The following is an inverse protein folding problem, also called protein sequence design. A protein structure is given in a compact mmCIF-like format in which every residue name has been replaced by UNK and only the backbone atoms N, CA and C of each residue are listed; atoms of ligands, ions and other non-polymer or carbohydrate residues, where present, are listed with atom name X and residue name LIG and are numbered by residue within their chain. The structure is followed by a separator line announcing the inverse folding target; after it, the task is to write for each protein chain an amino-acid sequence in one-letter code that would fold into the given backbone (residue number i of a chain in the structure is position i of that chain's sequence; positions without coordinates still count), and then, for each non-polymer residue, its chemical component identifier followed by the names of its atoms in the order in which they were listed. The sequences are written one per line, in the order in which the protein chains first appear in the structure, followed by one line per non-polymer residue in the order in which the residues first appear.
data_IF_813092370961
#
_entry.id   IF_813092370961
#
_cell.length_a   1.000
_cell.length_b   1.000
_cell.length_c   1.000
_cell.angle_alpha   90.00
_cell.angle_beta   90.00
_cell.angle_gamma   90.00
#
_symmetry.space_group_name_H-M   'P 1'
#
loop_
_entity.id
_entity.type
_entity.pdbx_description
1 polymer ?
#
# COMPACT_ATOMS: atom_id res chain seq x y z
N UNK A 1 5.79 -2.64 -5.26
CA UNK A 1 6.91 -2.24 -3.97
C UNK A 1 7.35 -2.98 -3.37
N UNK A 2 6.42 -3.94 -2.23
CA UNK A 2 7.22 -5.32 -1.43
C UNK A 2 8.34 -6.11 -2.34
N UNK A 3 7.88 -6.08 -4.06
CA UNK A 3 9.14 -7.11 -4.19
C UNK A 3 10.68 -6.88 -4.72
N UNK A 4 10.19 -4.96 -4.53
CA UNK A 4 11.12 -4.24 -5.39
C UNK A 4 12.18 -3.58 -3.99
N UNK A 5 11.75 -3.32 -2.85
CA UNK A 5 12.57 -3.17 -1.07
C UNK A 5 12.28 -4.08 -0.82
N UNK A 6 11.69 -5.05 -0.19
CA UNK A 6 11.97 -6.05 0.43
C UNK A 6 12.53 -7.52 -0.07
N UNK A 7 11.92 -7.90 -1.38
CA UNK A 7 12.65 -8.78 -2.35
C UNK A 7 11.63 -10.33 -1.78
N UNK A 8 10.51 -9.91 -1.29
CA UNK A 8 9.14 -10.68 -1.03
C UNK A 8 8.47 -10.59 -1.32
N UNK A 9 7.80 -11.82 -1.91
CA UNK A 9 5.90 -11.55 -2.60
C UNK A 9 5.33 -12.14 -1.34
N UNK A 10 4.13 -11.65 -0.94
CA UNK A 10 2.86 -11.67 0.36
C UNK A 10 1.97 -11.88 -0.12
N UNK A 11 1.07 -12.34 0.42
CA UNK A 11 -0.15 -12.83 0.14
C UNK A 11 -1.43 -11.49 0.48
N UNK A 12 -0.75 -10.69 1.04
CA UNK A 12 -1.28 -9.44 1.16
C UNK A 12 -2.43 -8.79 0.04
N UNK A 13 -1.31 -8.53 -1.11
CA UNK A 13 -1.66 -8.44 -2.52
C UNK A 13 -2.93 -9.19 -3.28
N UNK A 14 -3.12 -10.49 -3.36
CA UNK A 14 -4.12 -11.17 -3.42
C UNK A 14 -5.45 -10.77 -3.93
N UNK A 15 -6.18 -9.77 -3.63
CA UNK A 15 -7.39 -8.66 -4.01
C UNK A 15 -6.84 -7.93 -5.38
N UNK A 16 -5.38 -7.48 -4.98
CA UNK A 16 -5.01 -6.35 -6.06
C UNK A 16 -5.02 -7.27 -7.26
N UNK A 17 -4.32 -8.62 -7.11
CA UNK A 17 -4.25 -9.63 -8.18
C UNK A 17 -6.14 -10.29 -8.94
N UNK A 18 -6.33 -9.92 -8.37
CA UNK A 18 -8.28 -10.08 -8.98
C UNK A 18 -8.86 -9.52 -9.14
N UNK A 19 -8.62 -8.23 -8.85
CA UNK A 19 -9.35 -6.84 -9.34
C UNK A 19 -8.57 -6.50 -10.61
N UNK A 20 -7.06 -6.52 -11.06
CA UNK A 20 -6.55 -6.18 -12.26
C UNK A 20 -7.00 -7.44 -13.02
N UNK A 21 -7.02 -8.15 -12.88
CA UNK A 21 -7.01 -9.24 -13.77
C UNK A 21 -8.33 -9.36 -14.55
N UNK A 22 -9.47 -9.23 -13.37
CA UNK A 22 -11.16 -9.03 -13.64
C UNK A 22 -11.26 -7.59 -14.90
N UNK A 23 -10.20 -6.48 -14.48
CA UNK A 23 -10.72 -5.59 -15.23
C UNK A 23 -9.88 -5.82 -16.96
N UNK A 24 -8.53 -6.39 -16.54
CA UNK A 24 -8.19 -6.74 -18.03
C UNK A 24 -8.52 -7.87 -18.70
N UNK A 25 -9.49 -8.76 -17.85
CA UNK A 25 -10.57 -9.39 -18.46
C UNK A 25 -11.22 -8.58 -19.12
N UNK A 26 -12.68 -7.50 -18.71
CA UNK A 26 -13.54 -6.90 -18.64
C UNK A 26 -12.86 -6.15 -20.21
N UNK A 27 -11.80 -5.30 -20.03
CA UNK A 27 -11.06 -4.53 -21.38
C UNK A 27 -11.18 -5.82 -22.53
N UNK A 28 -10.87 -6.69 -22.10
CA UNK A 28 -10.50 -7.97 -23.65
C UNK A 28 -12.11 -8.34 -23.93
N UNK A 29 -12.74 -8.72 -23.47
CA UNK A 29 -14.14 -9.43 -23.63
C UNK A 29 -15.44 -8.85 -23.47
N UNK A 30 -15.44 -7.51 -22.94
CA UNK A 30 -16.31 -6.40 -22.98
C UNK A 30 -16.78 -5.13 -23.59
N UNK A 31 -15.09 -4.43 -23.97
CA UNK A 31 -15.63 -3.27 -24.23
C UNK A 31 -14.45 -3.19 -25.49
N UNK A 32 -13.77 -4.05 -26.05
CA UNK A 32 -13.05 -4.66 -26.96
C UNK A 32 -11.83 -3.76 -27.65
N UNK A 33 -10.96 -3.67 -26.23
CA UNK A 33 -9.44 -2.81 -25.99
C UNK A 33 -8.62 -3.83 -26.25
N UNK A 34 -8.66 -4.33 -27.60
CA UNK A 34 -7.70 -4.79 -27.95
C UNK A 34 -7.37 -4.77 -29.39
N UNK A 35 -6.73 -5.09 -30.50
CA UNK A 35 -6.59 -4.88 -31.90
C UNK A 35 -6.72 -6.29 -32.32
N UNK A 36 -6.78 -7.95 -31.05
CA UNK A 36 -6.15 -8.75 -31.89
C UNK A 36 -8.00 -9.67 -31.88
N UNK A 37 -8.45 -9.21 -31.19
CA UNK A 37 -10.17 -9.81 -31.34
C UNK A 37 -11.08 -8.36 -31.84
N UNK A 38 -10.55 -7.14 -31.88
CA UNK A 38 -11.45 -5.82 -32.11
C UNK A 38 -13.02 -5.80 -31.48
N UNK A 39 -13.84 -5.07 -31.72
CA UNK A 39 -14.26 -4.51 -31.25
C UNK A 39 -15.76 -5.60 -30.86
N UNK A 40 -15.61 -6.87 -30.67
CA UNK A 40 -16.53 -7.67 -30.82
C UNK A 40 -16.89 -7.84 -28.84
N UNK A 41 -18.00 -7.89 -28.62
CA UNK A 41 -18.50 -8.32 -27.65
C UNK A 41 -18.73 -10.32 -26.99
N UNK A 42 -17.66 -10.75 -26.38
CA UNK A 42 -17.38 -12.02 -25.79
C UNK A 42 -17.97 -12.26 -24.73
N UNK A 43 -18.07 -11.43 -23.64
CA UNK A 43 -19.25 -11.95 -22.40
C UNK A 43 -20.54 -11.23 -22.87
N UNK A 44 -21.65 -11.43 -22.38
CA UNK A 44 -22.75 -10.94 -22.11
C UNK A 44 -22.65 -10.07 -20.46
N UNK A 45 -23.13 -9.28 -20.38
CA UNK A 45 -23.23 -8.76 -19.09
C UNK A 45 -23.70 -9.39 -18.23
N UNK A 46 -23.34 -10.27 -17.13
CA UNK A 46 -23.94 -10.79 -15.55
C UNK A 46 -25.08 -10.41 -14.42
N UNK A 47 -25.16 -8.69 -15.33
CA UNK A 47 -25.93 -7.94 -14.38
C UNK A 47 -27.27 -7.98 -15.05
N UNK A 48 -28.20 -9.06 -15.82
CA UNK A 48 -29.38 -9.14 -16.18
C UNK A 48 -29.78 -9.97 -15.18
N UNK A 49 -30.38 -9.33 -14.26
CA UNK A 49 -31.50 -10.33 -13.23
C UNK A 49 -32.98 -10.06 -14.07
N UNK A 50 -33.16 -10.88 -14.60
CA UNK A 50 -34.40 -11.11 -15.02
C UNK A 50 -35.06 -12.26 -14.44
N UNK A 51 -36.24 -11.73 -13.72
CA UNK A 51 -37.29 -12.32 -13.11
C UNK A 51 -36.90 -13.43 -12.55
N UNK A 52 -35.58 -13.80 -11.34
CA UNK A 52 -35.97 -15.12 -10.74
C UNK A 52 -35.19 -16.08 -10.94
N UNK A 53 -34.88 -16.50 -11.90
CA UNK A 53 -33.54 -17.53 -12.49
C UNK A 53 -32.76 -17.44 -13.11
N UNK A 54 -31.72 -17.50 -12.02
CA UNK A 54 -30.13 -17.83 -12.24
C UNK A 54 -30.39 -18.29 -13.65
N UNK A 55 -30.53 -18.01 -14.95
CA UNK A 55 -29.85 -18.40 -16.47
C UNK A 55 -28.17 -18.61 -15.90
N UNK A 56 -28.07 -19.82 -15.68
CA UNK A 56 -26.59 -19.96 -16.29
C UNK A 56 -26.21 -20.28 -17.75
N UNK A 57 -26.19 -18.82 -17.79
CA UNK A 57 -25.67 -18.98 -19.40
C UNK A 57 -24.21 -18.88 -20.25
N UNK A 58 -24.24 -20.14 -20.23
CA UNK A 58 -22.82 -20.71 -21.11
C UNK A 58 -22.29 -19.77 -22.13
N UNK A 59 -21.19 -19.23 -21.99
CA UNK A 59 -20.54 -18.24 -23.20
C UNK A 59 -20.28 -19.57 -24.14
N UNK A 60 -20.96 -19.48 -25.56
CA UNK A 60 -20.08 -20.10 -26.44
C UNK A 60 -19.06 -19.55 -26.95
N UNK A 61 -18.03 -19.69 -26.54
CA UNK A 61 -16.61 -19.31 -27.01
C UNK A 61 -16.25 -20.31 -27.74
N UNK A 62 -15.34 -20.24 -28.87
CA UNK A 62 -14.01 -21.21 -29.22
C UNK A 62 -12.91 -21.41 -28.15
N UNK A 63 -12.77 -22.76 -27.88
CA UNK A 63 -10.89 -22.72 -27.29
C UNK A 63 -9.90 -21.72 -27.67
N UNK A 64 -10.16 -21.52 -29.07
CA UNK A 64 -9.37 -20.53 -30.08
C UNK A 64 -9.31 -19.62 -29.67
N UNK A 65 -10.59 -18.97 -29.35
CA UNK A 65 -10.64 -17.57 -28.87
C UNK A 65 -10.86 -17.37 -27.70
N UNK A 66 -10.53 -18.46 -26.50
CA UNK A 66 -10.58 -18.77 -25.36
C UNK A 66 -9.22 -18.08 -25.27
N UNK A 67 -8.10 -18.90 -25.72
CA UNK A 67 -6.34 -18.46 -26.14
C UNK A 67 -6.22 -17.22 -26.23
N UNK A 68 -6.91 -17.00 -27.12
CA UNK A 68 -6.59 -14.97 -27.62
C UNK A 68 -6.66 -14.27 -26.36
N UNK A 69 -8.32 -14.62 -25.81
CA UNK A 69 -8.65 -13.67 -25.05
C UNK A 69 -7.76 -13.71 -23.37
N UNK A 70 -6.93 -14.82 -22.89
CA UNK A 70 -5.86 -15.28 -21.95
C UNK A 70 -4.81 -14.93 -22.15
N UNK A 71 -4.06 -15.33 -23.48
CA UNK A 71 -2.94 -14.11 -23.94
C UNK A 71 -3.06 -12.57 -24.05
N UNK A 72 -3.98 -12.05 -24.62
CA UNK A 72 -4.07 -10.34 -24.34
C UNK A 72 -4.29 -9.95 -22.79
N UNK A 73 -5.34 -10.89 -21.79
CA UNK A 73 -4.97 -10.35 -20.58
C UNK A 73 -3.47 -10.52 -19.89
N UNK A 74 -2.87 -11.53 -20.10
CA UNK A 74 -1.50 -11.83 -19.54
C UNK A 74 -0.97 -10.34 -20.16
N UNK A 75 -0.93 -10.65 -21.56
CA UNK A 75 -0.04 -9.48 -21.98
C UNK A 75 -0.19 -8.16 -21.08
N UNK A 76 -1.62 -7.68 -21.10
CA UNK A 76 -1.89 -6.61 -20.36
C UNK A 76 -1.41 -6.25 -18.93
N UNK A 77 -1.41 -7.16 -17.86
CA UNK A 77 -0.80 -7.77 -16.74
C UNK A 77 0.36 -7.86 -16.70
N UNK A 78 1.38 -8.12 -17.39
CA UNK A 78 2.85 -8.51 -17.59
C UNK A 78 3.01 -6.99 -17.47
N UNK A 79 2.43 -5.79 -18.72
CA UNK A 79 3.06 -4.87 -19.18
C UNK A 79 2.52 -3.41 -18.18
N UNK A 80 1.50 -3.47 -17.76
CA UNK A 80 1.34 -2.89 -15.99
C UNK A 80 1.75 -2.96 -15.25
N UNK A 81 2.80 -4.54 -15.13
CA UNK A 81 2.99 -4.89 -13.69
C UNK A 81 4.95 -4.19 -13.80
N UNK A 82 5.17 -4.50 -15.56
CA UNK A 82 6.74 -4.24 -15.80
C UNK A 82 6.91 -2.65 -15.79
N UNK A 83 5.34 -1.57 -15.94
CA UNK A 83 5.23 0.17 -15.84
C UNK A 83 5.49 -0.10 -14.53
N UNK A 84 4.24 -0.29 -13.44
CA UNK A 84 4.83 -0.17 -12.11
C UNK A 84 5.76 -0.09 -11.10
N UNK A 85 6.20 -1.16 -11.26
CA UNK A 85 7.74 -1.72 -11.17
C UNK A 85 8.55 -1.14 -11.63
N UNK A 86 8.95 -0.13 -13.24
CA UNK A 86 9.63 0.70 -13.30
C UNK A 86 9.65 2.05 -13.04
N UNK A 87 8.13 2.33 -12.57
CA UNK A 87 7.75 4.32 -11.61
C UNK A 87 8.45 3.72 -10.49
N UNK A 88 8.16 2.51 -9.81
CA UNK A 88 8.39 2.33 -8.20
C UNK A 88 9.52 2.67 -8.25
N UNK A 89 10.46 1.36 -9.17
CA UNK A 89 11.86 2.13 -9.19
C UNK A 89 12.36 3.04 -9.14
N UNK A 90 12.19 4.33 -10.00
CA UNK A 90 12.07 5.43 -10.65
C UNK A 90 11.88 6.84 -9.90
N UNK A 91 11.04 6.02 -8.62
CA UNK A 91 10.71 7.26 -7.07
C UNK A 91 11.03 6.45 -6.05
N UNK A 92 12.20 5.87 -6.21
CA UNK A 92 12.24 5.29 -4.49
C UNK A 92 12.69 5.92 -3.71
N UNK A 93 13.08 7.43 -3.84
CA UNK A 93 13.21 7.99 -3.04
C UNK A 93 12.07 8.78 -2.28
N UNK A 94 11.13 9.24 -3.03
CA UNK A 94 9.43 9.25 -2.59
C UNK A 94 8.91 8.20 -1.79
N UNK A 95 9.33 6.83 -2.26
CA UNK A 95 9.21 5.66 -1.66
C UNK A 95 9.46 5.66 -0.70
N UNK A 96 10.62 5.82 -0.04
CA UNK A 96 11.29 5.78 1.22
C UNK A 96 10.85 7.16 1.86
N UNK A 97 10.84 8.59 1.65
CA UNK A 97 10.15 9.41 2.05
C UNK A 97 8.41 9.44 2.75
N UNK A 98 7.75 8.43 2.15
CA UNK A 98 6.64 8.03 2.37
C UNK A 98 6.35 6.86 3.34
N UNK A 99 7.60 6.08 3.40
CA UNK A 99 7.52 4.69 4.46
C UNK A 99 8.29 5.31 5.71
N UNK A 100 8.86 6.39 5.45
CA UNK A 100 9.46 7.00 6.89
C UNK A 100 8.18 7.70 7.53
N UNK A 101 7.61 8.50 6.83
CA UNK A 101 6.22 9.35 7.33
C UNK A 101 5.54 8.45 8.10
N UNK A 102 5.34 7.44 6.96
CA UNK A 102 3.80 6.22 7.69
C UNK A 102 4.65 5.52 9.62
N UNK A 103 5.92 5.44 9.17
CA UNK A 103 6.21 4.46 10.68
C UNK A 103 6.08 5.47 11.67
N UNK A 104 6.04 7.21 11.56
CA UNK A 104 6.25 7.89 12.43
C UNK A 104 4.80 8.41 12.90
N UNK A 105 4.43 8.79 11.85
CA UNK A 105 2.43 8.99 11.85
C UNK A 105 1.49 7.87 11.83
N UNK A 106 1.47 6.78 11.25
CA UNK A 106 1.02 5.66 10.61
C UNK A 106 0.13 6.06 9.35
N UNK A 107 -0.55 7.71 10.04
CA UNK A 107 -1.23 8.14 8.53
C UNK A 107 -0.72 9.40 8.02
N UNK A 108 -0.06 9.74 6.03
CA UNK A 108 -0.42 10.55 5.48
C UNK A 108 -1.18 11.17 4.83
N UNK A 109 -1.71 12.69 4.61
CA UNK A 109 -2.73 13.31 4.34
C UNK A 109 -2.30 13.89 3.07
N UNK A 110 -3.20 14.63 1.60
CA UNK A 110 -2.74 14.78 0.47
C UNK A 110 -1.69 16.09 0.91
N UNK A 111 -1.87 16.69 1.50
CA UNK A 111 -1.26 17.83 1.82
C UNK A 111 0.57 17.62 1.80
N UNK A 112 0.90 16.41 2.57
CA UNK A 112 1.83 15.60 3.13
C UNK A 112 2.16 14.39 2.07
N UNK A 113 1.86 14.13 1.11
CA UNK A 113 1.89 13.78 -0.18
C UNK A 113 2.53 14.48 -1.35
N UNK A 114 1.94 15.46 -1.26
CA UNK A 114 2.37 16.47 -2.22
C UNK A 114 3.74 17.08 -2.04
N UNK A 115 4.21 17.68 -0.33
CA UNK A 115 4.98 18.18 0.41
C UNK A 115 6.24 16.43 -0.46
N UNK A 116 6.10 15.65 -0.31
CA UNK A 116 7.11 14.71 -0.38
C UNK A 116 7.08 14.37 -2.10
N UNK A 117 6.18 14.49 -2.83
CA UNK A 117 6.12 14.81 -3.93
C UNK A 117 6.79 15.52 -4.79
N UNK A 118 6.76 17.09 -3.98
CA UNK A 118 7.87 17.98 -4.40
C UNK A 118 8.99 18.08 -3.72
N UNK A 119 9.53 16.94 -3.36
CA UNK A 119 11.03 16.53 -2.72
C UNK A 119 11.34 17.81 -1.48
N UNK A 120 9.88 17.59 -0.56
CA UNK A 120 10.28 18.56 0.61
C UNK A 120 9.61 17.27 1.41
N UNK A 121 10.27 17.95 2.76
CA UNK A 121 10.15 17.31 4.12
C UNK A 121 8.71 17.19 4.13
N UNK A 122 7.82 16.72 4.58
CA UNK A 122 6.27 16.40 5.05
C UNK A 122 6.19 16.62 5.86
N UNK A 123 5.21 17.64 6.45
CA UNK A 123 4.81 18.41 7.41
C UNK A 123 4.05 17.35 8.43
N UNK A 124 4.20 18.15 9.86
CA UNK A 124 3.24 16.97 10.90
C UNK A 124 2.22 16.79 10.53
N UNK A 125 1.24 15.91 11.17
CA UNK A 125 -0.54 15.77 10.97
C UNK A 125 -0.62 16.83 12.11
N UNK A 126 -1.57 17.19 12.10
CA UNK A 126 -2.71 18.55 12.29
C UNK A 126 -2.99 18.26 14.09
N UNK A 127 -3.11 16.68 14.12
CA UNK A 127 -3.77 16.52 15.57
C UNK A 127 -2.35 15.49 16.29
N UNK A 128 -1.11 15.74 15.70
CA UNK A 128 -0.05 14.91 16.29
C UNK A 128 0.59 15.80 17.90
N UNK A 129 0.45 14.95 18.11
CA UNK A 129 1.86 15.43 19.62
C UNK A 129 2.75 14.12 19.56
N UNK A 130 4.14 15.15 19.74
CA UNK A 130 5.40 14.13 19.82
C UNK A 130 5.38 12.82 20.97
N UNK A 131 5.47 11.76 20.50
CA UNK A 131 6.17 10.71 22.38
C UNK A 131 7.47 11.53 22.27
N UNK A 132 7.23 11.93 24.26
CA UNK A 132 8.53 12.20 24.98
C UNK A 132 8.24 11.18 25.89
N UNK A 133 9.40 10.82 25.33
CA UNK A 133 10.05 9.27 26.35
C UNK A 133 10.07 9.81 27.77
N UNK A 134 9.42 9.44 29.07
CA UNK A 134 9.58 9.78 30.13
C UNK A 134 11.32 9.87 30.83
N UNK A 135 11.56 11.34 30.54
CA UNK A 135 12.96 10.90 31.16
C UNK A 135 13.07 10.36 32.85
N UNK A 136 14.00 9.58 33.07
CA UNK A 136 14.08 8.86 34.29
C UNK A 136 14.11 9.22 35.15
N UNK A 137 12.66 9.72 35.83
CA UNK A 137 12.60 10.39 37.10
C UNK A 137 13.40 9.01 38.03
N UNK A 138 14.72 9.75 38.18
CA UNK A 138 15.43 8.89 39.48
C UNK A 138 15.08 10.29 40.58
N UNK A 139 13.78 9.70 41.20
CA UNK A 139 13.46 10.59 42.93
C UNK A 139 13.54 9.32 43.37
N UNK A 140 14.45 8.67 44.00
CA UNK A 140 15.34 7.56 44.74
C UNK A 140 14.33 8.66 46.31
N UNK A 141 13.48 8.23 46.81
CA UNK A 141 12.92 8.94 48.34
C UNK A 141 12.90 7.27 48.88
N UNK A 142 13.83 7.08 49.95
CA UNK A 142 13.38 6.10 51.10
C UNK A 142 14.40 5.37 51.54
N UNK A 143 14.74 5.89 53.07
CA UNK A 143 14.98 5.40 54.16
C UNK A 143 17.05 5.53 54.65
N UNK A 144 17.25 6.35 55.19
CA UNK A 144 17.51 6.60 56.89
C UNK A 144 18.75 6.12 57.09
N UNK A 145 19.36 6.92 58.84
CA UNK A 145 20.75 7.50 58.67
C UNK A 145 22.05 7.27 58.82
N UNK A 146 22.81 7.86 58.83
CA UNK A 146 24.77 7.25 59.59
C UNK A 146 25.74 8.50 59.30
N UNK A 147 25.28 9.08 60.45
CA UNK A 147 27.12 10.02 61.51
C UNK A 147 27.54 10.38 60.35
N UNK A 148 27.44 12.10 61.01
CA UNK A 148 28.39 12.66 60.59
C UNK A 148 29.45 13.27 61.95
N UNK A 149 30.68 13.09 61.78
CA UNK A 149 31.80 13.12 62.43
C UNK A 149 32.69 14.13 61.70
N UNK A 150 32.88 15.28 62.14
CA UNK A 150 33.87 15.90 62.46
C UNK A 150 33.64 17.70 63.14
N UNK A 151 34.58 17.98 64.05
CA UNK A 151 34.66 19.01 64.47
C UNK A 151 35.10 20.29 63.96
N UNK A 152 34.93 21.82 64.25
CA UNK A 152 35.43 22.87 64.30
C UNK A 152 35.00 23.46 65.51
N UNK A 153 35.91 24.44 66.11
CA UNK A 153 35.68 24.72 67.43
C UNK A 153 35.41 26.12 67.56
N UNK A 154 35.79 26.74 68.56
CA UNK A 154 35.55 28.27 68.97
C UNK A 154 34.14 29.09 69.11
N UNK A 155 33.64 30.30 70.16
CA UNK A 155 34.04 30.72 71.11
C UNK A 155 32.79 31.33 71.50
N UNK A 156 32.44 31.10 72.96
CA UNK A 156 33.39 31.99 74.07
C UNK A 156 32.75 31.68 75.89
#
# INVERSE_FOLDING_TARGET
AEEVFMHQMTTGASNDFERATQIARDMVMRYGMTAALGPMVYAENEGEVFLGRSVTKTTNMSEETMQKVDSEVRRIIDEQYALARRLIEEHSDHMHAMAKALLEWETIDADQLDDIMAGKAPRPPKDWSPRIPPAGSDSGSGGTPAVAADAAPHAA
#
